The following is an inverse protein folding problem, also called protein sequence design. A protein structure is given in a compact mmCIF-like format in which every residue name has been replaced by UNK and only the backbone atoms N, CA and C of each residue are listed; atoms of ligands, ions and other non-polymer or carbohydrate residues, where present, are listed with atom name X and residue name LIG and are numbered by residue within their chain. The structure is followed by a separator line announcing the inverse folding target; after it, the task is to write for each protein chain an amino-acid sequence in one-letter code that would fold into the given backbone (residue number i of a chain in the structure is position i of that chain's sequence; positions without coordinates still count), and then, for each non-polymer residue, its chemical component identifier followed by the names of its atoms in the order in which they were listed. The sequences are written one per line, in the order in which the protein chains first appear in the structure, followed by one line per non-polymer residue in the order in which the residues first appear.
data_IF_877638704001
#
_entry.id   IF_877638704001
#
_cell.length_a   1.000
_cell.length_b   1.000
_cell.length_c   1.000
_cell.angle_alpha   90.00
_cell.angle_beta   90.00
_cell.angle_gamma   90.00
#
_symmetry.space_group_name_H-M   'P 1'
#
loop_
_entity.id
_entity.type
_entity.pdbx_description
1 polymer ?
#
# COMPACT_ATOMS: atom_id res chain seq x y z
N UNK A 1 11.69 12.04 -21.74
CA UNK A 1 11.84 11.07 -20.21
C UNK A 1 10.20 10.65 -19.93
N UNK A 2 9.29 9.72 -19.82
CA UNK A 2 8.00 9.45 -19.06
C UNK A 2 8.73 9.73 -17.65
N UNK A 3 7.61 10.27 -16.90
CA UNK A 3 8.35 10.77 -15.63
C UNK A 3 6.87 9.94 -14.84
N UNK A 4 6.98 9.23 -13.66
CA UNK A 4 6.47 8.08 -13.15
C UNK A 4 6.17 8.28 -11.76
N UNK A 5 5.46 8.22 -11.02
CA UNK A 5 5.17 8.71 -9.72
C UNK A 5 4.68 7.56 -8.84
N UNK A 6 5.14 7.17 -7.83
CA UNK A 6 4.70 5.66 -6.89
C UNK A 6 3.98 6.52 -5.82
N UNK A 7 3.04 5.88 -5.34
CA UNK A 7 2.29 5.92 -4.24
C UNK A 7 1.99 4.99 -3.76
N UNK A 8 2.16 4.40 -2.51
CA UNK A 8 2.23 3.25 -1.52
C UNK A 8 1.68 2.82 -0.59
N UNK A 9 0.63 2.49 -0.33
CA UNK A 9 -0.07 2.45 0.33
C UNK A 9 0.52 1.10 1.38
N UNK A 10 1.07 1.97 2.50
CA UNK A 10 2.01 0.71 3.34
C UNK A 10 1.09 -0.77 4.18
N UNK A 11 -0.29 -0.29 4.33
CA UNK A 11 -1.16 -1.12 5.12
C UNK A 11 -1.12 -2.36 3.55
N UNK A 12 -1.33 -1.70 2.67
CA UNK A 12 -1.95 -2.99 1.64
C UNK A 12 -0.71 -3.46 1.23
N UNK A 13 0.43 -3.53 0.62
CA UNK A 13 1.70 -4.18 0.82
C UNK A 13 1.92 -4.51 1.63
N UNK A 14 1.90 -4.44 3.32
CA UNK A 14 1.81 -5.37 4.42
C UNK A 14 0.80 -6.45 3.99
N UNK A 15 -0.25 -6.27 3.95
CA UNK A 15 -0.85 -7.47 3.83
C UNK A 15 -1.11 -8.44 2.77
N UNK A 16 -0.35 -7.49 1.21
CA UNK A 16 -0.05 -8.50 0.29
C UNK A 16 1.14 -9.16 0.53
N UNK A 17 1.85 -9.00 1.29
CA UNK A 17 3.57 -9.65 1.79
C UNK A 17 2.84 -11.17 2.76
N UNK A 18 2.22 -10.42 3.49
CA UNK A 18 1.44 -10.92 4.95
C UNK A 18 0.90 -12.73 3.66
N UNK A 19 -0.16 -12.35 2.82
CA UNK A 19 -0.47 -13.18 1.44
C UNK A 19 0.12 -14.24 1.10
N UNK A 20 1.26 -13.18 0.45
CA UNK A 20 2.35 -14.03 -0.57
C UNK A 20 3.17 -14.94 0.33
N UNK A 21 3.68 -14.74 1.78
CA UNK A 21 4.42 -15.77 2.13
C UNK A 21 5.97 -15.27 2.59
N UNK A 22 5.75 -13.97 1.43
CA UNK A 22 7.43 -13.28 1.78
C UNK A 22 7.31 -12.14 1.71
N UNK A 23 8.57 -11.27 1.86
CA UNK A 23 8.61 -9.64 2.31
C UNK A 23 9.35 -9.11 1.14
N UNK A 24 8.50 -7.54 0.73
CA UNK A 24 9.25 -6.40 -0.05
C UNK A 24 10.74 -6.02 0.27
N UNK A 25 11.30 -5.64 -0.55
CA UNK A 25 12.92 -5.19 -0.61
C UNK A 25 12.09 -3.12 -1.26
N UNK A 26 11.89 -2.87 -0.37
CA UNK A 26 11.40 -1.42 -0.67
C UNK A 26 12.67 -0.73 -1.79
N UNK A 27 13.74 -1.01 -1.61
CA UNK A 27 15.06 -0.22 -2.48
C UNK A 27 14.65 -1.13 -4.25
N UNK A 28 13.89 -2.46 -4.18
CA UNK A 28 13.49 -3.29 -5.26
C UNK A 28 12.61 -2.68 -6.19
N UNK A 29 11.31 -2.07 -4.49
CA UNK A 29 10.28 -1.94 -5.57
C UNK A 29 10.68 -0.27 -5.74
N UNK A 30 11.52 0.53 -5.80
CA UNK A 30 11.94 1.40 -6.41
C UNK A 30 12.60 1.45 -7.80
N UNK A 31 13.67 0.44 -7.74
CA UNK A 31 14.65 0.24 -8.88
C UNK A 31 13.65 -0.66 -9.92
N UNK A 32 12.87 -1.34 -9.49
CA UNK A 32 11.76 -1.78 -10.45
C UNK A 32 10.99 -1.10 -11.16
N UNK A 33 10.14 -0.21 -10.24
CA UNK A 33 9.14 0.72 -11.29
C UNK A 33 9.79 2.08 -11.75
N UNK A 34 11.05 2.40 -11.46
CA UNK A 34 12.30 3.41 -12.06
C UNK A 34 12.49 2.61 -13.47
N UNK A 35 12.80 1.61 -13.79
CA UNK A 35 12.40 0.96 -15.08
C UNK A 35 11.64 1.37 -16.07
N UNK A 36 10.09 1.62 -15.76
CA UNK A 36 9.39 2.00 -16.50
C UNK A 36 9.11 3.65 -17.01
N UNK A 37 9.99 4.53 -15.96
CA UNK A 37 10.26 6.40 -16.36
C UNK A 37 11.55 6.68 -15.47
N UNK A 38 11.75 8.04 -15.44
CA UNK A 38 11.67 8.80 -14.62
C UNK A 38 11.03 9.24 -13.56
N UNK A 39 11.56 8.39 -12.66
CA UNK A 39 10.99 8.52 -11.05
C UNK A 39 11.37 10.21 -10.81
N UNK A 40 10.14 10.65 -10.53
CA UNK A 40 9.63 11.78 -10.20
C UNK A 40 9.54 11.75 -8.52
N UNK A 41 8.81 11.07 -7.80
CA UNK A 41 8.46 10.70 -6.59
C UNK A 41 8.09 9.39 -6.21
N UNK A 42 8.46 8.84 -4.91
CA UNK A 42 7.40 7.67 -4.77
C UNK A 42 7.24 7.87 -3.07
N UNK A 43 6.02 8.09 -2.98
CA UNK A 43 5.08 8.08 -1.88
C UNK A 43 4.96 7.02 -1.07
N UNK A 44 5.09 7.56 0.18
CA UNK A 44 4.89 5.82 1.16
C UNK A 44 3.98 6.48 1.98
N UNK A 45 2.86 5.55 2.25
CA UNK A 45 1.75 5.83 3.04
C UNK A 45 1.57 5.34 4.77
N UNK A 46 1.65 5.61 5.74
CA UNK A 46 1.43 4.41 6.66
C UNK A 46 1.11 4.92 8.07
N UNK A 47 0.28 4.11 9.07
CA UNK A 47 -0.55 4.53 9.93
C UNK A 47 0.97 3.83 11.45
N UNK A 48 0.63 4.72 12.35
CA UNK A 48 1.90 5.05 13.57
C UNK A 48 1.92 5.03 14.64
N UNK A 49 1.67 4.09 15.58
CA UNK A 49 1.42 4.23 17.01
C UNK A 49 1.97 5.36 17.49
N UNK A 50 0.75 5.65 19.00
CA UNK A 50 1.69 6.84 19.40
C UNK A 50 1.75 6.31 20.96
N UNK A 51 3.23 6.42 21.79
CA UNK A 51 4.18 6.39 21.04
C UNK A 51 4.91 5.84 20.04
N UNK A 52 5.49 6.29 19.18
CA UNK A 52 6.22 4.99 18.27
C UNK A 52 7.33 4.51 18.79
N UNK A 53 7.05 3.01 19.03
CA UNK A 53 8.79 2.03 18.47
C UNK A 53 9.80 2.49 18.22
N UNK A 54 11.13 1.94 18.26
CA UNK A 54 12.29 2.14 17.82
C UNK A 54 12.24 1.40 16.57
N UNK A 55 11.28 0.31 16.48
CA UNK A 55 11.39 -0.88 15.01
C UNK A 55 11.18 0.01 13.82
N UNK A 56 9.89 0.67 14.38
CA UNK A 56 9.39 1.39 13.43
C UNK A 56 9.91 2.99 12.97
N UNK A 57 10.35 3.73 14.12
CA UNK A 57 11.38 4.75 13.91
C UNK A 57 12.22 4.05 12.36
N UNK A 58 12.94 3.23 13.24
CA UNK A 58 13.95 3.11 12.16
C UNK A 58 13.56 2.21 10.55
N UNK A 59 12.82 1.77 10.26
CA UNK A 59 11.77 1.49 9.55
C UNK A 59 11.61 3.02 8.32
N UNK A 60 11.20 3.81 9.06
CA UNK A 60 10.65 4.80 8.78
C UNK A 60 12.04 5.82 7.92
N UNK A 61 12.93 5.86 8.82
CA UNK A 61 13.98 6.56 8.51
C UNK A 61 14.77 5.39 7.50
N UNK A 62 14.87 4.42 7.20
CA UNK A 62 15.27 3.74 6.09
C UNK A 62 14.52 3.78 4.63
N UNK A 63 13.48 3.86 4.95
CA UNK A 63 12.42 4.45 3.44
C UNK A 63 12.81 5.49 3.54
N UNK A 64 13.24 6.76 3.92
CA UNK A 64 13.31 8.27 3.68
C UNK A 64 14.85 8.13 3.10
N UNK A 65 15.84 7.54 3.89
CA UNK A 65 17.17 7.11 3.50
C UNK A 65 17.41 6.48 2.21
N UNK A 66 15.99 5.85 1.44
CA UNK A 66 16.03 5.25 0.23
C UNK A 66 15.23 6.04 -0.97
N UNK A 67 15.08 7.31 -0.67
CA UNK A 67 14.44 8.37 -1.18
C UNK A 67 13.08 8.41 -1.42
N UNK A 68 12.61 7.38 -0.32
CA UNK A 68 10.57 7.32 -0.44
C UNK A 68 10.19 9.17 0.29
N UNK A 69 9.35 9.74 -0.08
CA UNK A 69 8.98 10.98 0.52
C UNK A 69 7.43 9.74 1.70
N UNK A 70 8.00 9.91 3.00
CA UNK A 70 7.35 8.88 3.63
C UNK A 70 5.79 9.60 4.50
N UNK A 71 4.24 9.52 4.63
CA UNK A 71 3.58 10.20 4.77
C UNK A 71 2.91 9.46 6.45
N UNK A 72 2.91 9.81 7.47
CA UNK A 72 2.82 9.23 9.00
C UNK A 72 1.21 9.67 9.28
N UNK A 73 0.68 9.26 9.81
CA UNK A 73 -1.03 9.00 10.71
C UNK A 73 -0.75 8.60 11.91
N UNK A 74 -1.09 9.12 12.88
CA UNK A 74 -1.03 8.49 14.28
C UNK A 74 -2.39 6.94 14.29
N UNK A 75 -2.29 6.06 14.69
CA UNK A 75 -3.30 4.74 14.46
C UNK A 75 -4.45 6.03 15.65
N UNK A 76 -5.56 5.82 15.27
CA UNK A 76 -6.65 5.96 15.91
C UNK A 76 -7.41 4.72 16.89
N UNK A 77 -7.23 4.65 18.01
CA UNK A 77 -7.95 3.29 18.44
C UNK A 77 -9.52 3.48 19.03
N UNK A 78 -10.07 2.98 18.41
CA UNK A 78 -11.61 3.36 18.23
C UNK A 78 -11.80 1.98 19.44
N UNK A 79 -12.70 2.21 20.55
CA UNK A 79 -13.01 1.16 21.63
C UNK A 79 -14.37 1.20 21.21
N UNK A 80 -14.92 -0.05 20.98
CA UNK A 80 -16.74 -0.34 20.64
C UNK A 80 -16.88 -0.46 22.30
N UNK A 81 -18.01 0.88 22.21
CA UNK A 81 -19.01 0.77 23.33
C UNK A 81 -19.42 0.15 23.97
N UNK A 82 -20.22 -1.05 22.54
CA UNK A 82 -20.74 -2.17 23.14
C UNK A 82 -20.40 -3.65 23.18
N UNK A 83 -19.34 -3.70 22.92
CA UNK A 83 -17.95 -4.94 22.63
C UNK A 83 -17.03 -5.03 23.63
N UNK A 84 -17.05 -3.81 24.39
CA UNK A 84 -15.56 -3.18 24.72
C UNK A 84 -14.11 -3.74 23.99
N UNK A 85 -14.69 -4.14 22.32
CA UNK A 85 -12.95 -4.27 21.81
C UNK A 85 -12.53 -2.81 21.31
N UNK A 86 -10.87 -2.81 21.29
CA UNK A 86 -10.42 -1.79 20.85
C UNK A 86 -9.90 -1.97 19.28
N UNK A 87 -10.50 -2.19 18.10
CA UNK A 87 -10.12 -1.82 16.86
C UNK A 87 -9.08 -0.26 16.61
N UNK A 88 -7.72 -0.77 16.08
CA UNK A 88 -7.21 0.30 15.69
C UNK A 88 -6.94 0.54 14.14
N UNK A 89 -7.33 1.53 13.68
CA UNK A 89 -7.86 2.10 12.54
C UNK A 89 -7.53 3.36 12.17
N UNK A 90 -5.96 3.57 10.83
CA UNK A 90 -6.07 4.90 10.66
C UNK A 90 -5.63 4.62 8.79
N UNK A 91 -6.95 4.99 8.05
CA UNK A 91 -6.93 4.95 6.85
C UNK A 91 -5.95 5.78 6.23
N UNK A 92 -5.29 6.22 5.54
CA UNK A 92 -4.35 7.08 4.41
C UNK A 92 -4.94 7.87 3.25
N UNK A 93 -6.06 7.14 2.46
CA UNK A 93 -6.54 7.65 1.45
C UNK A 93 -7.08 8.91 0.92
N UNK A 94 -7.38 9.41 2.05
CA UNK A 94 -7.12 11.00 1.62
C UNK A 94 -6.27 11.91 1.43
N UNK A 95 -5.16 11.30 2.17
CA UNK A 95 -3.57 11.35 2.37
C UNK A 95 -3.45 11.31 1.00
N UNK A 96 -3.43 9.97 0.16
CA UNK A 96 -3.03 9.37 -0.77
C UNK A 96 -3.71 9.99 -2.10
N UNK A 97 -4.93 10.12 -2.11
CA UNK A 97 -5.74 10.91 -3.29
C UNK A 97 -5.43 12.23 -3.04
N UNK A 98 -5.50 13.31 -2.42
CA UNK A 98 -4.65 14.35 -2.36
C UNK A 98 -3.48 14.90 -2.99
N UNK A 99 -2.63 13.62 -2.12
CA UNK A 99 -1.11 13.97 -3.05
C UNK A 99 -1.13 13.52 -4.75
N UNK A 100 -1.78 12.45 -5.10
CA UNK A 100 -1.86 11.70 -6.36
C UNK A 100 -3.15 12.70 -7.47
N UNK A 101 -4.21 14.00 -6.62
CA UNK A 101 -4.63 14.75 -7.63
C UNK A 101 -3.84 16.03 -7.65
N UNK A 102 -3.00 16.55 -6.40
CA UNK A 102 -2.26 17.56 -6.32
C UNK A 102 -0.72 17.54 -7.24
N UNK A 103 -0.27 16.46 -7.64
CA UNK A 103 0.97 16.45 -7.81
C UNK A 103 0.57 16.14 -9.50
N UNK A 104 -0.20 15.85 -10.06
CA UNK A 104 -1.18 15.70 -11.38
C UNK A 104 0.00 16.09 -12.66
N UNK A 105 0.55 17.29 -12.31
CA UNK A 105 1.33 18.21 -13.48
C UNK A 105 2.46 17.50 -13.24
N UNK A 106 2.99 16.72 -12.25
CA UNK A 106 4.17 16.48 -12.03
C UNK A 106 4.93 15.16 -12.76
N UNK A 107 3.84 14.60 -13.03
CA UNK A 107 3.98 12.99 -13.43
C UNK A 107 3.34 12.40 -14.81
N UNK A 108 3.69 11.75 -15.58
CA UNK A 108 2.99 11.33 -16.75
C UNK A 108 2.26 10.08 -16.70
N UNK A 109 2.97 8.99 -15.77
CA UNK A 109 2.34 7.76 -15.26
C UNK A 109 2.38 7.63 -13.64
N UNK A 110 1.21 7.25 -13.00
CA UNK A 110 1.22 7.36 -11.41
C UNK A 110 1.09 5.32 -11.68
N UNK A 111 1.39 4.97 -10.33
CA UNK A 111 2.00 3.33 -10.18
C UNK A 111 0.89 3.20 -8.82
N UNK A 112 0.09 2.45 -8.39
CA UNK A 112 -0.71 2.95 -7.42
C UNK A 112 -0.27 1.37 -7.06
N UNK A 113 0.35 1.36 -5.17
CA UNK A 113 0.07 -0.38 -4.75
C UNK A 113 -0.69 -0.08 -3.84
N UNK A 114 -2.06 0.05 -4.21
CA UNK A 114 -3.16 -0.84 -3.56
C UNK A 114 -3.61 -1.82 -4.50
N UNK A 115 -4.81 -2.26 -3.51
CA UNK A 115 -6.48 -3.07 -4.44
C UNK A 115 -7.28 -2.95 -3.64
N UNK A 116 -7.62 -1.23 -2.96
CA UNK A 116 -8.80 -1.19 -2.86
C UNK A 116 -9.60 -0.22 -3.74
N UNK A 117 -10.82 -0.33 -3.59
CA UNK A 117 -12.17 -0.43 -4.73
C UNK A 117 -12.00 1.39 -4.46
N UNK A 118 -12.09 2.55 -3.65
CA UNK A 118 -11.95 3.41 -3.28
C UNK A 118 -11.20 4.14 -4.08
N UNK A 119 -10.32 4.07 -4.52
CA UNK A 119 -9.33 4.35 -5.34
C UNK A 119 -9.70 4.74 -7.02
N UNK A 120 -11.24 3.69 -7.44
CA UNK A 120 -11.47 3.83 -8.43
C UNK A 120 -11.86 5.42 -9.19
N UNK A 121 -12.22 6.24 -8.40
CA UNK A 121 -12.92 6.98 -9.40
C UNK A 121 -11.79 8.25 -9.11
N UNK A 122 -11.06 7.88 -8.27
CA UNK A 122 -9.08 8.63 -8.76
C UNK A 122 -9.01 8.18 -9.49
N UNK A 123 -8.54 7.04 -10.28
CA UNK A 123 -7.44 6.81 -11.40
C UNK A 123 -8.45 6.97 -12.58
N UNK A 124 -9.95 7.40 -12.38
CA UNK A 124 -10.85 7.67 -13.74
C UNK A 124 -10.32 9.13 -14.28
N UNK A 125 -10.50 9.79 -13.00
CA UNK A 125 -10.21 11.15 -13.21
C UNK A 125 -8.52 11.46 -13.79
N UNK A 126 -7.86 10.70 -13.34
CA UNK A 126 -6.14 10.76 -13.73
C UNK A 126 -6.26 10.78 -15.32
N UNK A 127 -6.79 9.43 -15.60
CA UNK A 127 -7.19 9.08 -16.97
C UNK A 127 -7.73 10.10 -17.63
N UNK A 128 -8.92 10.39 -17.57
CA UNK A 128 -9.43 12.12 -17.76
C UNK A 128 -8.25 13.29 -17.99
N UNK A 129 -7.71 13.64 -17.05
CA UNK A 129 -6.53 14.38 -17.03
C UNK A 129 -5.28 13.84 -18.20
N UNK A 130 -5.02 12.82 -18.74
CA UNK A 130 -4.48 12.14 -19.72
C UNK A 130 -3.06 11.02 -19.41
N UNK A 131 -3.12 11.31 -18.07
CA UNK A 131 -2.67 9.82 -17.37
C UNK A 131 -2.29 8.76 -17.43
N UNK A 132 -1.63 8.33 -17.46
CA UNK A 132 -1.27 6.62 -17.32
C UNK A 132 -1.42 5.87 -16.05
N UNK A 133 -2.49 4.59 -15.85
CA UNK A 133 -2.61 4.61 -14.36
C UNK A 133 -1.89 3.39 -14.43
N UNK A 134 -1.37 2.61 -13.89
CA UNK A 134 -0.79 1.09 -13.10
C UNK A 134 -1.23 1.06 -11.62
N UNK A 135 -1.95 -0.09 -11.78
CA UNK A 135 -2.17 -1.23 -10.03
C UNK A 135 -1.38 -1.81 -10.03
N UNK A 136 -1.06 -2.38 -9.20
CA UNK A 136 0.15 -2.99 -8.66
C UNK A 136 -0.52 -3.82 -7.04
N UNK A 137 -1.11 -4.72 -7.03
CA UNK A 137 -1.22 -6.02 -5.73
C UNK A 137 -1.13 -7.09 -6.08
N UNK A 138 -1.92 -8.09 -5.65
CA UNK A 138 -2.21 -9.43 -6.08
C UNK A 138 -4.03 -9.12 -6.21
N UNK A 139 -3.96 -10.27 -7.29
CA UNK A 139 -5.61 -10.43 -7.60
C UNK A 139 -6.91 -10.67 -6.47
N UNK A 140 -6.38 -11.42 -5.68
CA UNK A 140 -7.28 -11.32 -4.03
C UNK A 140 -7.21 -10.76 -3.18
N UNK A 141 -7.16 -8.96 -3.34
CA UNK A 141 -6.92 -8.22 -3.06
C UNK A 141 -7.02 -6.84 -3.28
N UNK A 142 -7.46 -7.12 -4.64
CA UNK A 142 -7.57 -6.16 -6.02
C UNK A 142 -9.32 -6.16 -5.92
N UNK A 143 -10.11 -4.69 -5.69
CA UNK A 143 -11.18 -4.97 -5.90
C UNK A 143 -11.40 -4.68 -7.53
N UNK A 144 -12.64 -5.65 -8.48
CA UNK A 144 -12.75 -5.76 -10.19
C UNK A 144 -12.88 -3.99 -10.48
N UNK A 145 -13.61 -3.39 -10.02
CA UNK A 145 -13.40 -2.05 -10.34
C UNK A 145 -12.22 -1.09 -10.41
N UNK A 146 -11.71 -1.33 -9.26
CA UNK A 146 -10.34 -0.39 -9.54
C UNK A 146 -9.59 -1.06 -10.62
N UNK A 147 -9.00 -2.34 -10.88
CA UNK A 147 -8.68 -2.83 -11.88
C UNK A 147 -9.09 -2.56 -13.32
N UNK A 148 -10.40 -2.82 -13.65
CA UNK A 148 -10.92 -1.85 -14.57
C UNK A 148 -10.73 -0.48 -14.81
N UNK A 149 -10.63 0.36 -13.91
CA UNK A 149 -10.21 1.70 -14.11
C UNK A 149 -8.80 1.62 -14.42
N UNK A 150 -7.56 0.82 -14.07
CA UNK A 150 -6.70 1.31 -14.66
C UNK A 150 -5.91 0.73 -15.96
N UNK A 151 -5.41 1.50 -16.39
CA UNK A 151 -4.52 1.00 -18.24
C UNK A 151 -3.70 -0.20 -17.65
N UNK A 152 -2.69 -0.58 -16.60
CA UNK A 152 -2.29 -1.26 -16.66
C UNK A 152 -2.41 -2.15 -15.05
N UNK A 153 -2.13 -3.34 -15.15
CA UNK A 153 -2.12 -3.98 -13.82
C UNK A 153 -0.86 -5.07 -14.00
N UNK A 154 -0.47 -4.53 -12.66
CA UNK A 154 0.62 -6.11 -12.36
C UNK A 154 0.35 -6.53 -10.76
N UNK A 155 0.60 -7.83 -11.31
CA UNK A 155 0.43 -9.36 -10.12
C UNK A 155 1.53 -8.94 -9.43
N UNK A 156 1.78 -8.50 -7.60
CA UNK A 156 3.19 -8.78 -7.21
C UNK A 156 3.59 -9.93 -7.14
N UNK A 157 3.25 -11.63 -7.46
CA UNK A 157 3.47 -12.42 -8.00
C UNK A 157 4.27 -12.79 -9.21
N UNK A 158 4.02 -12.04 -9.91
CA UNK A 158 4.96 -12.31 -11.05
C UNK A 158 5.78 -11.57 -10.76
N UNK A 159 6.08 -10.60 -10.37
CA UNK A 159 7.39 -9.51 -10.33
C UNK A 159 8.29 -10.02 -8.92
N UNK A 160 8.25 -11.22 -7.86
CA UNK A 160 8.52 -11.36 -6.81
C UNK A 160 10.22 -11.47 -7.27
N UNK A 161 10.56 -12.12 -8.03
CA UNK A 161 11.83 -12.04 -8.13
C UNK A 161 12.88 -10.73 -7.91
N UNK A 162 12.06 -9.81 -8.99
CA UNK A 162 12.47 -8.31 -9.06
C UNK A 162 12.27 -7.68 -7.62
N UNK A 163 11.58 -7.93 -6.50
CA UNK A 163 10.90 -7.11 -5.45
C UNK A 163 11.45 -7.84 -4.20
N UNK A 164 11.52 -9.43 -4.12
CA UNK A 164 11.47 -9.91 -3.08
C UNK A 164 12.62 -9.29 -1.95
N UNK A 165 12.98 -9.35 -0.86
CA UNK A 165 13.63 -9.05 0.27
C UNK A 165 14.32 -10.63 0.43
N UNK A 166 15.61 -10.99 0.27
CA UNK A 166 16.46 -12.06 -0.24
C UNK A 166 16.68 -12.62 1.71
N UNK A 167 15.90 -14.02 1.84
CA UNK A 167 16.58 -14.26 2.79
C UNK A 167 15.40 -13.98 4.27
N UNK A 168 14.04 -13.44 4.17
CA UNK A 168 13.61 -13.60 4.72
C UNK A 168 12.38 -14.49 4.90
N UNK A 169 12.30 -14.61 6.63
CA UNK A 169 11.37 -15.88 6.94
C UNK A 169 10.17 -14.90 7.32
N UNK A 170 8.92 -15.53 7.25
CA UNK A 170 7.83 -14.87 8.36
C UNK A 170 8.04 -15.37 9.70
N UNK A 171 7.75 -14.64 10.69
CA UNK A 171 7.87 -14.30 12.04
C UNK A 171 6.80 -15.61 12.41
N UNK A 172 6.39 -16.27 11.79
CA UNK A 172 5.44 -17.41 11.96
C UNK A 172 6.26 -18.55 12.89
N UNK A 173 7.45 -18.62 13.19
CA UNK A 173 8.58 -20.00 13.73
C UNK A 173 8.75 -19.56 15.07
N UNK A 174 8.45 -18.28 15.43
CA UNK A 174 8.53 -18.14 16.52
C UNK A 174 7.24 -17.24 17.64
N UNK A 175 6.72 -18.21 18.53
CA UNK A 175 5.81 -17.90 19.15
C UNK A 175 5.98 -16.73 20.50
N UNK A 176 5.26 -15.50 20.20
CA UNK A 176 5.28 -14.94 20.87
C UNK A 176 3.78 -13.66 20.02
N UNK A 177 3.17 -13.77 21.02
CA UNK A 177 1.99 -13.08 20.59
C UNK A 177 1.88 -11.64 21.07
N UNK A 178 2.37 -11.51 19.09
CA UNK A 178 1.63 -9.66 19.09
C UNK A 178 1.39 -9.33 17.96
N UNK A 179 0.11 -9.80 18.10
CA UNK A 179 -0.69 -9.50 17.15
C UNK A 179 -0.79 -8.39 16.50
N UNK A 180 -0.46 -8.13 15.02
CA UNK A 180 -0.25 -6.82 14.59
C UNK A 180 -1.18 -6.06 14.26
N UNK A 181 -1.48 -4.76 14.43
CA UNK A 181 -2.43 -3.93 14.90
C UNK A 181 -3.79 -3.71 13.64
N UNK A 182 -3.45 -4.27 12.38
CA UNK A 182 -3.93 -3.73 11.67
C UNK A 182 -5.00 -5.68 10.78
N UNK A 183 -6.35 -5.42 10.80
CA UNK A 183 -7.33 -6.22 10.58
C UNK A 183 -7.22 -5.73 9.17
N UNK A 184 -7.20 -6.29 8.09
CA UNK A 184 -8.01 -5.68 6.50
C UNK A 184 -9.57 -5.96 7.56
N UNK A 185 -10.72 -5.36 6.78
CA UNK A 185 -12.38 -5.20 7.14
C UNK A 185 -12.10 -7.27 6.46
N UNK A 186 -12.68 -7.91 7.71
CA UNK A 186 -12.99 -8.88 6.71
C UNK A 186 -14.43 -8.68 6.48
N UNK A 187 -14.49 -8.84 4.91
CA UNK A 187 -15.85 -8.79 4.32
C UNK A 187 -16.64 -9.64 5.31
N UNK A 188 -17.84 -9.08 5.73
CA UNK A 188 -18.73 -10.36 6.15
C UNK A 188 -19.49 -11.30 5.21
N UNK A 189 -18.93 -12.58 5.69
CA UNK A 189 -19.36 -13.94 5.09
C UNK A 189 -21.13 -13.78 5.44
N UNK A 190 -21.82 -13.25 4.12
CA UNK A 190 -23.06 -13.34 4.29
C UNK A 190 -23.40 -14.72 4.00
N UNK A 191 -23.39 -15.77 5.10
CA UNK A 191 -23.46 -16.91 5.10
C UNK A 191 -24.95 -16.60 6.07
N UNK A 192 -25.95 -16.56 5.30
CA UNK A 192 -27.34 -16.44 5.65
C UNK A 192 -28.16 -18.09 5.06
N UNK A 193 -28.66 -18.82 5.81
CA UNK A 193 -28.92 -20.16 5.25
C UNK A 193 -30.16 -20.28 4.31
N UNK A 194 -30.16 -21.13 3.64
CA UNK A 194 -31.39 -21.60 3.01
C UNK A 194 -32.08 -22.99 3.61
#
# INVERSE_FOLDING_TARGET
MERVALFIDGANVYAAAKRLGWNFDHRKILEYFAEKGRLYNAFYYTAVPYPMDDKQKRFIDALTYMGYTVRTKPLREITDSETGETHRRANLDIEIVTDLLATTDLYDTAILLTGDGDFERPCEVLRFKGKRVIVASIPEMTSYELRNAADEYIDLKDIRTSVERPGYRLPSEMRTETKPYYMPSSDSDDSEEF
#
